data_IF_766152784510
#
_entry.id   IF_766152784510
#
_cell.length_a   1.000
_cell.length_b   1.000
_cell.length_c   1.000
_cell.angle_alpha   90.00
_cell.angle_beta   90.00
_cell.angle_gamma   90.00
#
_symmetry.space_group_name_H-M   'P 1'
#
loop_
_entity.id
_entity.type
_entity.pdbx_description
1 polymer ?
#
# COMPACT_ATOMS: atom_id res chain seq x y z
N UNK A 1 -7.49 15.04 12.59
CA UNK A 1 -8.37 14.85 14.35
C UNK A 1 -8.78 15.76 14.84
N UNK A 2 -7.95 16.84 15.38
CA UNK A 2 -8.25 18.28 15.86
C UNK A 2 -9.45 18.83 14.65
N UNK A 3 -9.31 19.03 13.64
CA UNK A 3 -10.09 19.76 12.73
C UNK A 3 -11.34 19.25 12.25
N UNK A 4 -11.38 17.69 12.83
CA UNK A 4 -12.59 16.82 13.14
C UNK A 4 -13.59 17.07 13.34
N UNK A 5 -12.53 17.14 14.64
CA UNK A 5 -13.68 17.52 16.19
C UNK A 5 -14.26 18.76 15.82
N UNK A 6 -13.10 19.77 15.63
CA UNK A 6 -13.86 21.16 15.51
C UNK A 6 -14.96 21.24 14.61
N UNK A 7 -14.83 20.76 13.58
CA UNK A 7 -16.19 20.82 12.28
C UNK A 7 -17.26 20.07 13.09
N UNK A 8 -17.38 18.96 13.79
CA UNK A 8 -18.34 18.43 14.26
C UNK A 8 -19.03 19.05 15.45
N UNK A 9 -18.26 19.98 16.33
CA UNK A 9 -18.88 21.05 17.37
C UNK A 9 -19.65 22.13 16.83
N UNK A 10 -18.73 22.55 15.93
CA UNK A 10 -19.70 24.07 15.54
C UNK A 10 -21.01 23.18 14.38
N UNK A 11 -21.03 22.16 13.61
CA UNK A 11 -22.39 21.53 12.99
C UNK A 11 -23.31 20.85 14.43
N UNK A 12 -22.62 21.03 15.53
CA UNK A 12 -23.50 20.23 16.82
C UNK A 12 -24.07 21.96 17.10
N UNK A 13 -23.36 22.96 17.56
CA UNK A 13 -23.68 24.27 17.07
C UNK A 13 -24.84 25.42 17.12
N UNK A 14 -24.97 24.39 15.38
CA UNK A 14 -25.95 24.18 14.31
C UNK A 14 -25.27 25.28 13.78
N UNK A 15 -24.15 25.83 13.14
CA UNK A 15 -22.92 25.95 12.03
C UNK A 15 -23.22 25.17 10.65
N UNK A 16 -23.53 26.07 9.50
CA UNK A 16 -23.53 25.22 8.38
C UNK A 16 -21.70 25.12 8.29
N UNK A 17 -21.43 23.89 8.31
CA UNK A 17 -20.17 23.83 7.99
C UNK A 17 -19.46 22.66 7.54
N UNK A 18 -18.98 23.05 5.89
CA UNK A 18 -18.48 21.88 5.02
C UNK A 18 -17.32 21.65 5.61
N UNK A 19 -17.15 20.13 5.57
CA UNK A 19 -15.95 19.01 6.36
C UNK A 19 -15.23 18.74 5.48
N UNK A 20 -14.14 19.27 5.39
CA UNK A 20 -13.51 18.62 3.99
C UNK A 20 -11.91 18.19 4.86
N UNK A 21 -11.95 17.19 5.86
CA UNK A 21 -10.89 17.18 7.13
C UNK A 21 -10.51 15.74 7.32
N UNK A 22 -11.78 15.03 6.74
CA UNK A 22 -11.78 13.26 6.71
C UNK A 22 -12.60 13.05 5.06
N UNK A 23 -11.64 11.86 4.52
CA UNK A 23 -11.97 11.78 3.26
C UNK A 23 -13.01 10.43 3.44
N UNK A 24 -14.27 10.35 3.41
CA UNK A 24 -15.14 9.19 3.28
C UNK A 24 -16.16 9.08 2.10
N UNK A 25 -16.49 8.41 1.32
CA UNK A 25 -17.74 8.14 0.58
C UNK A 25 -18.95 8.42 1.18
N UNK A 26 -19.33 9.62 0.54
CA UNK A 26 -20.84 9.81 0.45
C UNK A 26 -22.03 8.64 0.26
N UNK A 27 -22.15 7.69 0.08
CA UNK A 27 -22.68 6.67 -0.86
C UNK A 27 -23.04 5.77 1.13
N UNK A 28 -23.54 5.11 1.30
CA UNK A 28 -23.56 3.97 2.38
C UNK A 28 -23.23 2.63 1.85
N UNK A 29 -23.03 1.62 2.02
CA UNK A 29 -22.75 0.31 2.07
C UNK A 29 -23.56 -0.16 1.00
N UNK A 30 -23.42 -0.50 0.19
CA UNK A 30 -24.59 -1.52 -1.12
C UNK A 30 -25.17 -2.44 -0.08
N UNK A 31 -26.40 -2.43 -0.19
CA UNK A 31 -27.37 -3.12 0.95
C UNK A 31 -27.12 -4.83 0.53
N UNK A 32 -26.92 -5.28 -0.80
CA UNK A 32 -26.34 -6.85 -0.59
C UNK A 32 -25.05 -7.28 0.02
N UNK A 33 -24.58 -6.22 0.28
CA UNK A 33 -22.75 -6.07 1.14
C UNK A 33 -23.74 -6.55 2.67
N UNK A 34 -24.22 -5.11 3.23
CA UNK A 34 -24.80 -5.45 4.71
C UNK A 34 -25.51 -6.46 5.30
N UNK A 35 -26.51 -6.86 3.64
CA UNK A 35 -27.22 -7.89 4.09
C UNK A 35 -26.29 -9.47 4.27
N UNK A 36 -25.46 -9.57 3.55
CA UNK A 36 -24.48 -10.29 3.49
C UNK A 36 -23.65 -10.82 5.10
N UNK A 37 -23.56 -9.13 5.36
CA UNK A 37 -22.83 -9.33 6.81
C UNK A 37 -23.65 -9.86 8.16
N UNK A 38 -25.34 -9.24 7.58
CA UNK A 38 -25.59 -9.84 9.16
C UNK A 38 -26.52 -11.57 8.61
N UNK A 39 -26.41 -12.15 7.61
CA UNK A 39 -26.41 -13.64 6.94
C UNK A 39 -25.45 -14.22 7.65
N UNK A 40 -24.06 -13.54 7.65
CA UNK A 40 -23.14 -14.16 8.39
C UNK A 40 -22.87 -14.14 9.65
N UNK A 41 -23.66 -13.25 10.77
CA UNK A 41 -23.41 -12.72 12.00
C UNK A 41 -24.65 -14.05 12.21
N UNK A 42 -25.46 -14.48 11.75
CA UNK A 42 -26.93 -14.89 12.01
C UNK A 42 -26.54 -16.63 11.73
N UNK A 43 -25.68 -16.85 11.03
CA UNK A 43 -25.01 -18.62 11.07
C UNK A 43 -23.96 -18.29 11.92
N UNK A 44 -23.42 -17.81 13.26
CA UNK A 44 -22.46 -18.10 14.03
C UNK A 44 -21.07 -17.93 13.77
N UNK A 45 -21.02 -16.52 12.17
CA UNK A 45 -19.56 -16.73 12.00
C UNK A 45 -18.48 -15.25 12.92
N UNK A 46 -19.15 -15.93 14.10
CA UNK A 46 -18.32 -14.87 15.22
C UNK A 46 -16.94 -15.50 15.78
N UNK A 47 -16.46 -16.18 15.49
CA UNK A 47 -15.50 -17.14 15.89
C UNK A 47 -14.19 -16.99 15.08
N UNK A 48 -13.00 -17.24 16.18
CA UNK A 48 -11.64 -16.78 15.47
C UNK A 48 -11.50 -17.49 13.86
N UNK A 49 -11.00 -16.98 13.06
CA UNK A 49 -10.53 -17.23 11.73
C UNK A 49 -8.72 -17.32 11.61
N UNK A 50 -8.66 -18.12 10.62
CA UNK A 50 -7.15 -18.23 10.14
C UNK A 50 -6.61 -16.61 10.31
N UNK A 51 -5.23 -16.47 10.79
CA UNK A 51 -4.53 -15.15 10.47
C UNK A 51 -4.79 -14.39 9.26
N UNK A 52 -4.49 -15.45 8.05
CA UNK A 52 -3.95 -15.32 6.82
C UNK A 52 -5.15 -15.13 6.49
N UNK A 53 -6.78 -15.09 6.99
CA UNK A 53 -7.59 -14.65 5.93
C UNK A 53 -8.35 -16.11 6.00
N UNK A 54 -9.73 -16.15 5.88
CA UNK A 54 -10.81 -17.36 6.07
C UNK A 54 -10.20 -18.30 4.16
N UNK A 55 -10.74 -19.22 3.99
CA UNK A 55 -9.98 -19.75 2.57
C UNK A 55 -11.24 -19.14 1.43
N UNK A 56 -12.49 -19.10 2.00
CA UNK A 56 -13.15 -17.86 0.95
C UNK A 56 -13.12 -17.22 0.73
N UNK A 57 -12.95 -16.26 1.62
CA UNK A 57 -12.26 -15.05 1.76
C UNK A 57 -10.96 -14.85 0.38
N UNK A 58 -9.74 -15.58 0.83
CA UNK A 58 -9.09 -15.49 -0.42
C UNK A 58 -9.05 -16.44 -1.91
N UNK A 59 -9.92 -17.38 -2.10
CA UNK A 59 -10.17 -17.75 -3.27
C UNK A 59 -11.16 -16.15 -3.91
N UNK A 60 -11.92 -15.58 -2.88
CA UNK A 60 -12.94 -14.82 -3.86
C UNK A 60 -11.80 -13.36 -3.96
N UNK A 61 -10.45 -13.04 -3.36
CA UNK A 61 -9.40 -12.21 -3.91
C UNK A 61 -9.04 -12.79 -4.80
N UNK A 62 -8.35 -13.58 -5.39
CA UNK A 62 -7.68 -14.54 -6.32
C UNK A 62 -8.73 -14.73 -7.24
N UNK A 63 -10.06 -14.68 -7.74
CA UNK A 63 -10.97 -14.99 -8.83
C UNK A 63 -10.88 -13.52 -9.32
N UNK A 64 -10.96 -12.22 -8.16
CA UNK A 64 -10.99 -10.99 -8.54
C UNK A 64 -9.81 -10.83 -9.13
N UNK A 65 -9.07 -11.45 -8.82
CA UNK A 65 -7.51 -11.05 -9.37
C UNK A 65 -6.93 -10.99 -10.96
N UNK A 66 -7.76 -12.61 -10.53
CA UNK A 66 -7.76 -13.06 -12.45
C UNK A 66 -8.86 -12.41 -13.39
N UNK A 67 -10.34 -11.73 -12.49
CA UNK A 67 -11.02 -11.63 -13.49
C UNK A 67 -10.58 -10.24 -14.08
N UNK A 68 -10.58 -9.25 -12.94
CA UNK A 68 -10.43 -7.97 -13.30
C UNK A 68 -8.94 -7.43 -13.80
N UNK A 69 -7.75 -8.54 -13.18
CA UNK A 69 -6.66 -7.83 -13.46
C UNK A 69 -5.42 -8.83 -14.11
N UNK A 70 -5.95 -9.86 -14.74
CA UNK A 70 -5.19 -11.02 -15.60
C UNK A 70 -3.97 -11.64 -14.76
N UNK A 71 -4.63 -11.53 -13.24
CA UNK A 71 -2.81 -11.83 -12.62
C UNK A 71 -3.62 -13.28 -11.83
N UNK A 72 -2.58 -14.31 -11.74
CA UNK A 72 -2.69 -15.81 -11.33
C UNK A 72 -2.07 -15.48 -9.43
N UNK A 73 -3.19 -15.60 -8.83
CA UNK A 73 -2.15 -15.98 -7.33
C UNK A 73 -2.87 -17.53 -7.17
N UNK A 74 -2.04 -17.80 -6.22
CA UNK A 74 -2.48 -19.14 -4.93
C UNK A 74 -2.91 -18.33 -3.83
N UNK A 75 -3.32 -19.54 -2.97
CA UNK A 75 -3.98 -19.00 -1.66
C UNK A 75 -2.90 -18.72 -0.61
N UNK A 76 -1.88 -18.87 -1.27
CA UNK A 76 -0.68 -18.99 -0.11
C UNK A 76 0.28 -17.44 -0.18
N UNK A 77 0.02 -17.07 -1.44
CA UNK A 77 0.27 -15.58 -1.59
C UNK A 77 -0.48 -14.26 -1.10
N UNK A 78 -1.39 -14.99 -0.65
CA UNK A 78 -2.77 -13.84 -0.28
C UNK A 78 -2.88 -13.94 0.70
N UNK A 79 -2.61 -12.19 1.39
CA UNK A 79 -2.46 -12.24 3.33
C UNK A 79 -3.92 -11.54 2.97
N UNK A 80 -4.80 -11.57 3.75
CA UNK A 80 -5.75 -10.95 4.43
C UNK A 80 -5.55 -9.71 5.59
N UNK A 81 -5.76 -8.48 5.56
CA UNK A 81 -5.26 -6.98 6.53
C UNK A 81 -6.51 -6.96 7.13
N UNK A 82 -6.04 -6.37 8.12
CA UNK A 82 -7.47 -5.19 8.71
C UNK A 82 -6.89 -4.12 7.86
N UNK A 83 -7.33 -3.90 6.78
CA UNK A 83 -7.12 -2.35 5.70
C UNK A 83 -5.85 -2.15 5.59
N UNK A 84 -5.52 -1.20 4.54
CA UNK A 84 -4.51 -1.20 3.71
C UNK A 84 -3.56 -0.51 4.67
N UNK A 85 -4.02 -0.36 5.93
CA UNK A 85 -2.44 0.25 6.76
C UNK A 85 -1.73 -0.63 7.20
N UNK A 86 -2.40 -1.68 8.02
CA UNK A 86 -2.22 -3.33 8.64
C UNK A 86 -1.26 -3.41 7.44
N UNK A 87 -1.63 -3.52 6.09
CA UNK A 87 -1.03 -4.21 5.02
C UNK A 87 0.39 -3.83 4.77
N UNK A 88 0.75 -2.28 4.84
CA UNK A 88 1.85 -1.77 4.17
C UNK A 88 2.40 -1.80 5.59
N UNK A 89 2.37 -1.96 6.88
CA UNK A 89 3.03 -1.62 7.93
C UNK A 89 3.53 -3.17 8.47
N UNK A 90 2.86 -3.98 8.53
CA UNK A 90 3.24 -5.08 8.20
C UNK A 90 4.54 -5.75 7.11
N UNK A 91 4.50 -5.13 5.93
CA UNK A 91 5.13 -5.48 4.71
C UNK A 91 6.76 -4.47 5.27
N UNK A 92 6.47 -2.91 5.86
CA UNK A 92 7.54 -3.05 6.22
C UNK A 92 8.59 -3.39 7.43
N UNK A 93 7.75 -3.88 8.29
CA UNK A 93 7.82 -4.97 9.00
C UNK A 93 9.10 -6.22 8.98
N UNK A 94 7.99 -6.50 7.57
CA UNK A 94 9.20 -8.18 6.93
C UNK A 94 10.50 -7.61 6.45
N UNK A 95 10.65 -6.50 5.36
CA UNK A 95 11.52 -6.02 4.83
C UNK A 95 12.51 -5.05 5.17
N UNK A 96 12.08 -4.25 6.10
CA UNK A 96 12.97 -3.03 6.00
C UNK A 96 13.55 -3.22 7.73
N UNK A 97 15.32 -2.73 7.59
CA UNK A 97 15.67 -3.28 8.31
C UNK A 97 16.64 -1.54 8.92
N UNK A 98 16.96 -1.59 10.10
CA UNK A 98 17.87 0.07 10.28
C UNK A 98 18.48 0.41 8.93
N UNK A 99 18.50 1.53 8.88
CA UNK A 99 18.86 2.33 7.44
C UNK A 99 18.70 1.77 6.35
N UNK A 100 17.64 1.14 6.23
CA UNK A 100 16.71 0.84 4.51
C UNK A 100 16.15 1.88 4.57
N UNK A 101 16.39 2.37 2.99
CA UNK A 101 15.25 3.40 2.50
C UNK A 101 14.50 2.54 1.55
N UNK A 102 13.26 3.96 1.83
CA UNK A 102 12.20 3.74 0.94
C UNK A 102 11.69 5.54 0.56
N UNK A 103 11.51 5.01 -0.60
CA UNK A 103 11.28 6.15 -1.84
C UNK A 103 9.77 6.54 -1.83
N UNK A 104 9.24 7.63 -1.41
CA UNK A 104 7.76 7.99 -1.44
C UNK A 104 8.06 9.08 -1.92
N UNK A 105 7.15 9.17 -3.24
CA UNK A 105 6.75 10.51 -3.95
C UNK A 105 5.50 11.20 -3.04
N UNK A 106 6.24 12.77 -3.01
CA UNK A 106 5.09 13.43 -1.87
C UNK A 106 4.78 14.39 -3.12
N UNK A 107 2.96 14.61 -3.20
CA UNK A 107 2.09 14.50 -1.86
C UNK A 107 1.53 12.85 -1.72
N UNK A 108 1.94 12.50 -0.53
CA UNK A 108 1.76 10.94 0.02
C UNK A 108 0.59 10.92 1.10
N UNK A 109 -0.07 9.50 1.28
CA UNK A 109 -0.44 9.52 2.52
C UNK A 109 -0.03 9.51 3.42
N UNK A 110 -0.56 10.54 4.55
CA UNK A 110 0.48 10.77 6.04
C UNK A 110 0.89 9.70 6.98
N UNK A 111 0.22 8.34 6.71
CA UNK A 111 0.62 7.01 7.25
C UNK A 111 2.24 6.48 6.42
N UNK A 112 2.60 6.85 5.37
CA UNK A 112 3.72 5.82 5.24
C UNK A 112 5.24 6.15 5.67
N UNK A 113 5.25 7.65 5.99
CA UNK A 113 6.58 7.95 6.25
C UNK A 113 6.47 7.48 7.73
N UNK A 114 5.61 7.41 8.33
CA UNK A 114 5.31 6.81 10.03
C UNK A 114 5.39 5.20 9.98
N UNK A 115 4.95 4.45 9.38
CA UNK A 115 4.90 3.47 8.93
C UNK A 115 6.48 2.92 8.55
N UNK A 116 7.34 3.58 8.17
CA UNK A 116 8.71 3.55 7.44
C UNK A 116 9.64 3.53 9.02
N UNK A 117 9.14 4.94 9.43
CA UNK A 117 9.91 5.32 10.69
C UNK A 117 9.82 4.17 11.92
N UNK A 118 8.02 3.67 11.82
CA UNK A 118 8.02 3.06 13.14
C UNK A 118 8.93 1.18 12.60
N UNK A 119 9.27 0.88 11.34
CA UNK A 119 9.93 -0.18 10.89
C UNK A 119 11.49 0.19 11.01
N UNK A 120 12.53 0.83 11.67
CA UNK A 120 13.63 1.11 11.86
C UNK A 120 14.08 2.06 10.78
N UNK A 121 13.39 2.11 9.10
CA UNK A 121 13.65 2.31 8.14
C UNK A 121 14.13 3.85 7.69
N UNK A 122 14.27 4.61 7.12
CA UNK A 122 14.51 6.35 6.53
C UNK A 122 13.71 6.25 5.31
N UNK A 123 12.58 6.98 5.18
CA UNK A 123 11.87 7.65 4.44
C UNK A 123 12.26 8.78 3.45
N UNK A 124 12.98 8.20 2.30
CA UNK A 124 13.20 8.82 0.81
C UNK A 124 12.26 9.86 0.04
N UNK A 125 11.79 11.24 0.22
CA UNK A 125 10.90 11.71 -0.08
C UNK A 125 11.18 12.49 -1.26
N UNK A 126 10.41 11.93 -2.22
CA UNK A 126 10.64 12.64 -3.42
C UNK A 126 9.32 13.88 -4.02
N UNK A 127 9.98 15.01 -4.13
CA UNK A 127 8.86 15.69 -4.51
C UNK A 127 8.30 15.98 -5.63
N UNK A 128 6.87 15.59 -6.03
CA UNK A 128 6.03 16.01 -7.64
C UNK A 128 5.43 17.67 -7.43
N UNK A 129 5.78 18.15 -8.09
CA UNK A 129 4.74 19.45 -7.99
C UNK A 129 3.64 19.25 -9.03
N UNK A 130 2.85 20.50 -8.72
CA UNK A 130 1.59 20.66 -9.31
C UNK A 130 1.88 20.45 -11.14
N UNK A 131 3.08 21.36 -11.42
CA UNK A 131 3.76 21.20 -12.81
C UNK A 131 3.56 19.98 -13.15
N UNK A 132 4.18 18.94 -12.66
CA UNK A 132 4.38 17.56 -13.11
C UNK A 132 3.32 16.45 -13.06
N UNK A 133 2.08 17.03 -12.49
CA UNK A 133 0.79 16.40 -12.54
C UNK A 133 1.00 15.81 -11.23
N UNK A 134 1.30 15.99 -10.00
CA UNK A 134 2.28 15.11 -8.62
C UNK A 134 2.45 13.75 -8.40
N UNK A 135 3.40 13.77 -9.80
CA UNK A 135 3.49 11.57 -10.91
C UNK A 135 5.34 12.37 -10.38
N UNK A 136 5.73 10.95 -10.21
CA UNK A 136 6.99 11.50 -9.93
C UNK A 136 7.72 10.59 -11.10
N UNK A 137 8.91 11.19 -11.83
CA UNK A 137 9.38 11.05 -12.76
C UNK A 137 10.46 9.94 -13.00
N UNK A 138 10.96 9.76 -13.71
CA UNK A 138 11.85 7.98 -13.95
C UNK A 138 13.27 8.82 -13.56
N UNK A 139 13.54 9.84 -14.09
CA UNK A 139 14.89 10.72 -13.32
C UNK A 139 15.20 11.28 -12.00
N UNK A 140 13.65 11.42 -11.49
CA UNK A 140 13.35 11.73 -9.83
C UNK A 140 13.42 10.35 -9.43
N UNK A 141 13.16 9.65 -9.86
CA UNK A 141 13.23 8.17 -9.02
C UNK A 141 14.73 7.24 -8.96
N UNK A 142 15.11 8.04 -10.21
CA UNK A 142 16.92 7.05 -10.43
C UNK A 142 17.55 8.14 -9.36
N UNK A 143 17.32 9.24 -9.41
CA UNK A 143 17.91 10.31 -8.45
C UNK A 143 17.83 9.82 -6.72
N UNK A 144 16.97 9.28 -6.52
CA UNK A 144 16.30 8.80 -5.42
C UNK A 144 16.96 7.43 -4.75
N UNK A 145 17.33 6.81 -5.22
CA UNK A 145 17.59 5.17 -4.93
C UNK A 145 19.01 5.18 -5.08
N UNK A 146 19.74 4.62 -3.97
CA UNK A 146 20.83 4.09 -3.74
C UNK A 146 20.92 2.48 -3.06
N UNK A 147 21.64 2.29 -2.43
CA UNK A 147 22.06 1.18 -2.68
C UNK A 147 21.40 0.42 -1.23
N UNK A 148 20.54 1.41 -0.61
CA UNK A 148 19.75 1.10 0.90
C UNK A 148 18.45 0.49 0.50
N UNK A 149 18.26 1.73 -1.18
CA UNK A 149 16.86 1.40 -0.77
C UNK A 149 15.98 0.39 -1.21
N UNK A 150 15.12 -0.09 -0.11
CA UNK A 150 14.61 -1.62 -0.15
C UNK A 150 13.16 -1.39 -1.22
N UNK A 151 11.97 -0.34 -0.84
CA UNK A 151 11.29 -0.42 -1.61
C UNK A 151 10.85 1.18 -1.84
N UNK A 152 10.25 0.93 -3.10
CA UNK A 152 9.20 2.21 -4.12
C UNK A 152 7.75 2.11 -3.58
N UNK A 153 7.08 3.08 -3.36
CA UNK A 153 5.86 3.28 -2.86
C UNK A 153 4.94 3.99 -4.19
N UNK A 154 4.09 3.50 -4.63
CA UNK A 154 3.49 4.30 -5.81
C UNK A 154 2.06 3.73 -5.13
N UNK A 155 1.14 5.27 -5.06
CA UNK A 155 0.02 5.04 -4.92
C UNK A 155 -0.75 5.67 -6.15
N UNK A 156 -1.54 4.55 -6.55
CA UNK A 156 -2.21 5.66 -8.00
C UNK A 156 -3.58 4.64 -8.05
N UNK A 157 -5.10 5.70 -8.12
CA UNK A 157 -4.73 6.52 -7.73
C UNK A 157 -4.11 7.56 -6.45
N UNK A 158 -3.59 8.38 -6.53
CA UNK A 158 -2.89 9.01 -5.14
C UNK A 158 -3.89 9.22 -4.02
N UNK A 159 -3.49 9.60 -2.70
CA UNK A 159 -4.46 9.79 -1.81
C UNK A 159 -3.20 10.55 -1.33
N UNK A 160 -3.09 12.76 -1.25
CA UNK A 160 -4.57 13.21 -1.10
C UNK A 160 -4.60 13.46 -2.70
N UNK A 161 -3.50 13.84 -3.98
CA UNK A 161 -4.14 14.30 -5.11
C UNK A 161 -5.22 13.88 -6.03
N UNK A 162 -5.28 12.49 -6.16
CA UNK A 162 -6.03 12.16 -6.78
C UNK A 162 -5.52 11.75 -8.36
N UNK A 163 -4.21 12.04 -8.34
CA UNK A 163 -3.72 11.63 -9.63
C UNK A 163 -3.53 10.16 -9.85
N UNK A 164 -3.34 10.33 -11.09
CA UNK A 164 -3.27 8.82 -11.44
C UNK A 164 -2.02 8.63 -12.83
N UNK A 165 -1.35 7.26 -12.48
CA UNK A 165 -0.34 6.94 -13.20
C UNK A 165 -0.63 6.78 -14.71
N UNK A 166 -0.72 6.86 -15.77
CA UNK A 166 -0.72 5.91 -17.09
C UNK A 166 0.64 4.72 -17.06
N UNK A 167 -0.11 4.04 -17.84
CA UNK A 167 0.51 2.67 -18.41
C UNK A 167 1.80 3.03 -18.79
N UNK A 168 2.18 3.62 -19.73
CA UNK A 168 3.26 4.45 -19.91
C UNK A 168 4.78 4.72 -18.87
N UNK A 169 3.50 5.77 -18.12
CA UNK A 169 4.72 6.18 -16.67
C UNK A 169 5.18 5.12 -15.69
N UNK A 170 4.08 4.27 -15.43
CA UNK A 170 4.78 3.08 -14.61
C UNK A 170 5.41 2.34 -15.29
N UNK A 171 5.35 2.06 -16.51
CA UNK A 171 6.67 1.35 -17.01
C UNK A 171 7.93 1.82 -17.43
N UNK A 172 8.03 3.38 -17.62
CA UNK A 172 9.22 3.82 -17.63
C UNK A 172 9.97 4.00 -16.14
N UNK A 173 8.98 4.17 -14.80
CA UNK A 173 9.69 3.57 -13.58
C UNK A 173 9.77 2.43 -13.62
N UNK A 174 9.24 1.34 -13.67
CA UNK A 174 9.48 -0.14 -13.48
C UNK A 174 11.04 -0.50 -14.38
N UNK A 175 11.11 0.30 -15.48
CA UNK A 175 12.54 0.31 -16.03
C UNK A 175 14.05 0.55 -15.36
N UNK A 176 13.10 1.94 -14.61
CA UNK A 176 14.55 1.94 -13.94
C UNK A 176 14.77 1.23 -12.92
N UNK A 177 13.90 0.72 -12.02
CA UNK A 177 13.77 -0.22 -10.90
C UNK A 177 14.42 -1.39 -11.91
N UNK A 178 14.01 -2.11 -12.90
CA UNK A 178 14.60 -2.95 -13.45
C UNK A 178 15.92 -3.20 -13.22
N UNK A 179 16.45 -1.95 -13.88
CA UNK A 179 18.16 -1.61 -14.27
C UNK A 179 18.93 -2.08 -12.82
N UNK A 180 18.23 -1.43 -11.69
CA UNK A 180 18.87 -1.59 -10.38
C UNK A 180 19.03 -3.10 -10.54
N UNK A 181 18.39 -3.72 -10.11
CA UNK A 181 18.06 -5.04 -9.84
C UNK A 181 18.91 -6.17 -10.36
N UNK A 182 19.49 -5.78 -11.91
CA UNK A 182 20.70 -6.36 -12.64
C UNK A 182 21.93 -6.01 -11.96
N UNK A 183 22.17 -4.64 -11.44
CA UNK A 183 22.95 -4.07 -11.12
C UNK A 183 23.25 -4.71 -9.65
N UNK A 184 22.41 -4.98 -8.79
CA UNK A 184 22.75 -5.39 -7.34
C UNK A 184 22.31 -6.83 -7.03
N UNK A 185 23.23 -7.63 -6.72
CA UNK A 185 23.22 -9.51 -6.45
C UNK A 185 22.02 -9.34 -5.71
N UNK A 186 21.32 -9.99 -6.34
CA UNK A 186 19.85 -10.64 -5.43
C UNK A 186 20.14 -11.20 -4.06
N UNK A 187 19.06 -11.23 -3.29
CA UNK A 187 19.71 -11.74 -2.12
C UNK A 187 19.66 -13.45 -1.86
N UNK A 188 18.75 -13.71 -3.13
CA UNK A 188 18.66 -15.09 -3.45
C UNK A 188 20.05 -15.70 -4.61
N UNK A 189 20.52 -14.91 -4.57
CA UNK A 189 22.00 -15.49 -5.30
C UNK A 189 22.99 -16.09 -4.23
N UNK A 190 23.13 -15.14 -2.83
CA UNK A 190 23.51 -15.09 -2.07
C UNK A 190 23.34 -16.39 -1.35
N UNK A 191 22.10 -17.01 -1.64
CA UNK A 191 21.62 -18.47 -0.21
C UNK A 191 22.34 -19.70 -1.32
N UNK A 192 22.42 -19.24 -2.79
CA UNK A 192 23.24 -20.44 -3.35
C UNK A 192 24.12 -20.53 -3.40
N UNK A 193 25.04 -19.62 -3.55
CA UNK A 193 26.47 -20.06 -3.05
C UNK A 193 27.18 -20.53 -1.66
N UNK A 194 25.77 -20.99 -0.87
CA UNK A 194 26.29 -21.74 0.28
C UNK A 194 25.95 -23.38 0.19
N UNK A 195 25.69 -23.79 -0.83
CA UNK A 195 25.86 -25.38 -0.71
C UNK A 195 27.17 -25.63 -0.37
N UNK A 196 27.63 -27.03 0.74
CA UNK A 196 28.80 -27.47 0.76
C UNK A 196 29.52 -28.03 -0.42
N UNK A 197 30.13 -28.07 -1.44
CA UNK A 197 30.54 -29.11 -2.34
C UNK A 197 30.21 -30.50 -0.55
N UNK A 198 29.56 -31.10 -1.39
CA UNK A 198 29.97 -32.75 -0.40
C UNK A 198 30.93 -33.45 -1.27
N UNK A 199 31.96 -33.70 -0.56
CA UNK A 199 33.06 -34.36 -0.67
C UNK A 199 32.57 -35.97 -1.21
#
# INVERSE_FOLDING_TARGET
>A
MAVTARAQELRAAGEDVIGLGAGEPDFDTPDHIKEAAHVAIRQGQTKYTPVGGTPALKQAVIDKFNRDNGLEYTASQILVSVGGKQSFYNLCQALIDNDDEVVIPAPYWVSFPDMVLLAGGAPVIVRAGIDQNFKMTPQQLEGALSKRTKLVVLNSPSNPTGSVYSAAELRALGEVLACLLYTSPSPRDRTRSRMPSSA
#
